data_IF_297388072218
#
_entry.id   IF_297388072218
#
_cell.length_a   1.000
_cell.length_b   1.000
_cell.length_c   1.000
_cell.angle_alpha   90.00
_cell.angle_beta   90.00
_cell.angle_gamma   90.00
#
_symmetry.space_group_name_H-M   'P 1'
#
loop_
_entity.id
_entity.type
_entity.pdbx_description
1 polymer ?
#
# COMPACT_ATOMS: atom_id res chain seq x y z
N UNK A 1 11.11 54.52 3.04
CA UNK A 1 10.12 54.45 2.01
C UNK A 1 10.63 53.71 1.09
N UNK A 2 12.01 54.24 0.48
CA UNK A 2 12.80 53.17 -0.67
C UNK A 2 13.18 51.49 -0.26
N UNK A 3 13.28 51.28 1.41
CA UNK A 3 13.41 49.91 1.57
C UNK A 3 12.61 49.10 1.63
N UNK A 4 11.29 49.72 1.77
CA UNK A 4 9.92 48.67 1.72
C UNK A 4 9.67 48.36 0.44
N UNK A 5 9.88 49.32 -0.40
CA UNK A 5 9.57 49.46 -2.10
C UNK A 5 10.47 48.48 -2.28
N UNK A 6 11.90 48.18 -1.83
CA UNK A 6 12.71 47.08 -2.68
C UNK A 6 12.31 46.09 -2.65
N UNK A 7 11.68 45.68 -0.76
CA UNK A 7 11.69 44.27 -0.21
C UNK A 7 10.02 43.84 -0.85
N UNK A 8 9.18 44.88 -0.84
CA UNK A 8 7.52 44.34 -2.14
C UNK A 8 8.03 43.85 -3.47
N UNK A 9 9.29 44.30 -4.57
CA UNK A 9 9.72 44.20 -5.72
C UNK A 9 10.21 42.94 -5.45
N UNK A 10 11.07 42.69 -4.55
CA UNK A 10 11.35 41.25 -4.59
C UNK A 10 10.84 39.95 -4.31
N UNK A 11 9.65 40.66 -3.33
CA UNK A 11 8.90 39.59 -2.99
C UNK A 11 8.34 38.90 -3.76
N UNK A 12 7.23 40.29 -4.96
CA UNK A 12 6.00 39.74 -5.92
C UNK A 12 7.37 39.27 -7.04
N UNK A 13 8.55 39.45 -7.37
CA UNK A 13 9.26 39.03 -8.58
C UNK A 13 9.83 37.23 -7.91
N UNK A 14 10.02 37.22 -6.58
CA UNK A 14 10.06 35.72 -6.40
C UNK A 14 9.01 34.83 -6.30
N UNK A 15 7.31 35.48 -6.43
CA UNK A 15 6.15 34.86 -6.56
C UNK A 15 5.64 34.59 -7.81
N UNK A 16 6.57 35.28 -8.90
CA UNK A 16 6.13 35.62 -10.28
C UNK A 16 7.05 34.49 -10.62
N UNK A 17 8.71 33.94 -10.19
CA UNK A 17 9.52 32.84 -10.82
C UNK A 17 8.54 31.92 -10.26
N UNK A 18 8.08 31.50 -9.20
CA UNK A 18 7.79 30.14 -8.44
C UNK A 18 6.50 30.02 -9.12
N UNK A 19 5.44 30.51 -9.80
CA UNK A 19 4.04 29.98 -10.64
C UNK A 19 4.52 29.97 -12.21
N UNK A 20 5.53 29.77 -12.67
CA UNK A 20 5.47 29.55 -14.29
C UNK A 20 6.29 28.31 -14.17
N UNK A 21 5.58 27.32 -14.54
CA UNK A 21 6.09 26.13 -15.44
C UNK A 21 5.31 26.64 -16.81
N UNK A 22 6.36 26.93 -17.31
CA UNK A 22 6.51 27.84 -19.05
C UNK A 22 5.02 26.90 -19.68
N UNK A 23 4.60 27.42 -20.82
CA UNK A 23 3.39 26.58 -21.38
C UNK A 23 3.98 25.51 -22.07
N UNK A 24 5.26 25.24 -22.56
CA UNK A 24 6.35 24.21 -23.13
C UNK A 24 6.49 23.42 -22.03
N UNK A 25 6.82 23.48 -20.50
CA UNK A 25 6.91 22.54 -19.96
C UNK A 25 5.81 22.11 -19.56
N UNK A 26 4.60 22.66 -19.19
CA UNK A 26 3.24 22.00 -19.10
C UNK A 26 2.60 21.01 -19.94
N UNK A 27 3.12 21.55 -21.17
CA UNK A 27 2.59 20.71 -22.13
C UNK A 27 3.17 19.48 -22.32
N UNK A 28 5.00 19.28 -22.07
CA UNK A 28 5.59 18.07 -21.71
C UNK A 28 5.44 17.31 -20.75
N UNK A 29 4.97 17.87 -19.59
CA UNK A 29 4.16 17.48 -18.86
C UNK A 29 3.04 16.15 -18.89
N UNK A 30 2.15 17.00 -19.61
CA UNK A 30 0.67 16.54 -20.16
C UNK A 30 1.22 15.05 -21.24
N UNK A 31 2.04 15.64 -22.00
CA UNK A 31 1.99 14.47 -23.12
C UNK A 31 3.19 13.04 -21.79
N UNK A 32 4.07 13.65 -21.14
CA UNK A 32 4.26 12.29 -20.89
C UNK A 32 3.39 11.53 -19.57
N UNK A 33 2.12 12.33 -19.10
CA UNK A 33 1.13 12.52 -18.16
C UNK A 33 0.53 10.92 -19.27
N UNK A 34 0.28 11.31 -20.34
CA UNK A 34 -0.64 10.20 -21.54
C UNK A 34 -0.12 9.26 -21.41
N UNK A 35 1.51 9.25 -22.14
CA UNK A 35 1.97 8.33 -22.13
C UNK A 35 2.18 7.46 -21.39
N UNK A 36 2.16 7.95 -19.80
CA UNK A 36 3.04 6.46 -19.16
C UNK A 36 1.56 5.72 -18.68
N UNK A 37 0.12 7.21 -18.52
CA UNK A 37 -1.37 6.20 -18.36
C UNK A 37 -1.41 5.13 -19.83
N UNK A 38 -1.08 5.63 -20.92
CA UNK A 38 -0.95 4.47 -21.58
C UNK A 38 -0.35 3.07 -21.71
N UNK A 39 0.90 3.18 -21.28
CA UNK A 39 1.64 2.29 -20.94
C UNK A 39 1.16 1.85 -19.95
N UNK A 40 0.38 2.26 -18.55
CA UNK A 40 0.03 1.32 -18.04
C UNK A 40 -1.50 0.54 -18.07
N UNK A 41 -2.15 1.45 -18.61
CA UNK A 41 -3.26 0.44 -19.26
C UNK A 41 -2.83 -0.65 -20.00
N UNK A 42 -2.16 -0.02 -20.87
CA UNK A 42 -1.13 -1.73 -21.82
C UNK A 42 -0.62 -2.83 -20.95
N UNK A 43 0.02 -2.43 -20.34
CA UNK A 43 0.60 -3.64 -19.47
C UNK A 43 -0.81 -4.48 -18.46
N UNK A 44 -1.89 -3.57 -18.03
CA UNK A 44 -2.70 -3.86 -16.56
C UNK A 44 -3.48 -4.68 -17.62
N UNK A 45 -4.11 -4.19 -19.28
CA UNK A 45 -4.37 -5.46 -20.19
C UNK A 45 -4.13 -6.64 -20.13
N UNK A 46 -2.80 -6.53 -20.23
CA UNK A 46 -1.98 -7.80 -20.68
C UNK A 46 -1.66 -9.03 -19.53
N UNK A 47 -1.53 -8.12 -18.06
CA UNK A 47 -1.58 -9.05 -16.86
C UNK A 47 -3.18 -9.28 -16.95
N UNK A 48 -4.35 -9.07 -17.35
CA UNK A 48 -5.45 -9.13 -17.13
C UNK A 48 -5.72 -10.79 -17.92
N UNK A 49 -5.28 -10.22 -18.95
CA UNK A 49 -5.24 -11.29 -20.11
C UNK A 49 -4.10 -13.26 -19.73
N UNK A 50 -2.80 -12.73 -19.54
CA UNK A 50 -2.23 -13.36 -19.02
C UNK A 50 -2.29 -14.26 -17.84
N UNK A 51 -2.78 -13.73 -17.10
CA UNK A 51 -2.76 -13.79 -15.39
C UNK A 51 -4.29 -15.10 -14.76
N UNK A 52 -5.61 -14.28 -15.78
CA UNK A 52 -6.34 -14.97 -15.59
C UNK A 52 -6.87 -15.76 -15.39
N UNK A 53 -7.21 -16.51 -14.24
CA UNK A 53 -8.25 -18.00 -13.71
C UNK A 53 -9.29 -18.13 -13.89
N UNK A 54 -9.79 -18.08 -14.67
CA UNK A 54 -11.48 -18.04 -14.94
C UNK A 54 -12.24 -19.45 -14.04
N UNK A 55 -11.75 -20.41 -13.60
CA UNK A 55 -12.37 -20.29 -12.90
C UNK A 55 -12.55 -20.59 -10.81
N UNK A 56 -11.87 -19.68 -10.96
CA UNK A 56 -11.35 -18.74 -9.63
C UNK A 56 -12.00 -17.44 -9.53
N UNK A 57 -11.99 -16.71 -10.84
CA UNK A 57 -12.48 -15.44 -11.10
C UNK A 57 -10.93 -14.43 -10.00
N UNK A 58 -10.06 -14.92 -10.22
CA UNK A 58 -8.45 -14.60 -9.85
C UNK A 58 -7.40 -14.59 -10.83
N UNK A 59 -6.11 -13.81 -10.35
CA UNK A 59 -5.18 -14.36 -11.19
C UNK A 59 -4.49 -15.19 -11.09
N UNK A 60 -3.21 -15.91 -11.35
CA UNK A 60 -2.44 -16.73 -11.29
C UNK A 60 -1.26 -16.37 -10.90
N UNK A 61 -0.48 -16.53 -9.99
CA UNK A 61 0.90 -15.84 -9.52
C UNK A 61 1.97 -15.98 -10.55
N UNK A 62 2.06 -16.86 -11.59
CA UNK A 62 3.11 -16.87 -12.65
C UNK A 62 2.55 -16.69 -14.18
N UNK A 63 3.51 -16.61 -14.75
CA UNK A 63 2.85 -16.80 -16.37
C UNK A 63 4.23 -17.64 -16.82
N UNK A 64 3.73 -18.51 -17.85
CA UNK A 64 2.92 -20.00 -17.51
C UNK A 64 2.11 -20.00 -16.49
N UNK A 65 0.86 -20.39 -16.08
CA UNK A 65 0.32 -20.82 -14.16
C UNK A 65 1.33 -22.31 -13.96
N UNK A 66 1.48 -21.84 -12.69
CA UNK A 66 2.29 -23.19 -12.28
C UNK A 66 1.57 -23.25 -10.79
N UNK A 67 0.96 -24.69 -10.55
CA UNK A 67 0.46 -24.67 -10.01
C UNK A 67 0.56 -25.93 -8.64
N UNK A 68 2.00 -26.34 -8.49
CA UNK A 68 2.97 -26.70 -7.51
C UNK A 68 4.71 -25.65 -7.21
N UNK A 69 4.17 -24.59 -7.65
CA UNK A 69 4.67 -23.31 -7.25
C UNK A 69 4.92 -23.09 -5.76
N UNK A 70 6.45 -22.76 -5.40
CA UNK A 70 6.55 -22.14 -3.61
C UNK A 70 7.58 -20.80 -4.27
N UNK A 71 7.06 -19.81 -3.19
CA UNK A 71 7.29 -18.13 -3.10
C UNK A 71 8.01 -18.13 -2.27
N UNK A 72 9.11 -16.96 -2.06
CA UNK A 72 10.30 -17.49 -1.26
C UNK A 72 9.76 -15.73 -0.38
N UNK A 73 9.00 -15.06 -0.15
CA UNK A 73 8.36 -13.81 -0.04
C UNK A 73 7.69 -13.97 1.65
N UNK A 74 7.20 -14.85 2.02
CA UNK A 74 6.30 -15.26 2.74
C UNK A 74 7.21 -15.68 3.88
N UNK A 75 6.78 -15.69 5.23
CA UNK A 75 7.40 -15.67 6.42
C UNK A 75 7.77 -17.45 6.59
N UNK A 76 9.05 -17.05 7.22
CA UNK A 76 9.42 -18.32 7.77
C UNK A 76 8.45 -19.02 8.14
N UNK A 77 8.61 -20.66 7.90
CA UNK A 77 7.75 -21.62 8.03
C UNK A 77 6.30 -21.39 7.82
N UNK A 78 6.07 -20.45 6.84
CA UNK A 78 4.60 -20.49 6.18
C UNK A 78 4.33 -21.58 5.48
N UNK A 79 3.34 -22.19 5.89
CA UNK A 79 2.74 -23.31 5.41
C UNK A 79 2.28 -22.72 3.76
N UNK A 80 2.91 -23.44 2.81
CA UNK A 80 2.82 -23.99 1.42
C UNK A 80 2.67 -25.43 0.93
N UNK A 81 2.05 -25.90 1.42
CA UNK A 81 1.74 -27.60 0.96
C UNK A 81 0.13 -27.43 0.53
N UNK A 82 -0.32 -26.61 0.40
CA UNK A 82 -1.59 -26.25 -0.81
C UNK A 82 -1.21 -26.36 -2.62
N UNK A 83 -2.25 -26.78 -3.15
CA UNK A 83 -1.60 -26.46 -4.63
C UNK A 83 -1.79 -24.87 -5.05
N UNK A 84 -1.00 -24.53 -5.38
CA UNK A 84 -0.75 -22.57 -6.05
C UNK A 84 -1.79 -22.52 -7.28
N UNK A 85 -3.45 -23.03 -6.64
CA UNK A 85 -3.98 -22.53 -8.29
C UNK A 85 -4.62 -20.86 -8.48
N UNK A 86 -4.15 -19.86 -7.38
CA UNK A 86 -4.10 -18.49 -8.30
C UNK A 86 -3.06 -17.85 -7.05
N UNK A 87 -2.54 -16.72 -7.36
CA UNK A 87 -2.04 -15.50 -6.79
C UNK A 87 -2.01 -15.51 -5.38
N UNK A 88 -1.28 -15.43 -4.77
CA UNK A 88 -1.39 -14.96 -3.38
C UNK A 88 -1.81 -13.31 -3.23
N UNK A 89 -1.94 -12.85 -2.23
CA UNK A 89 -2.87 -11.60 -1.53
C UNK A 89 -2.35 -10.70 -2.10
N UNK A 90 -0.21 -10.89 -1.84
CA UNK A 90 0.62 -9.21 -2.38
C UNK A 90 0.93 -9.07 -3.65
N UNK A 91 0.87 -9.90 -4.70
CA UNK A 91 0.61 -9.67 -5.92
C UNK A 91 -0.43 -9.50 -6.57
N UNK A 92 -1.78 -9.79 -5.91
CA UNK A 92 -2.90 -9.49 -6.48
C UNK A 92 -3.49 -8.19 -6.26
N UNK A 93 -3.13 -7.44 -4.69
CA UNK A 93 -3.41 -6.56 -4.02
C UNK A 93 -2.53 -5.30 -5.37
N UNK A 94 -1.58 -5.90 -5.61
CA UNK A 94 -0.39 -4.88 -6.67
C UNK A 94 -1.32 -4.53 -7.95
N UNK A 95 -1.89 -5.67 -8.21
CA UNK A 95 -2.85 -5.41 -9.36
C UNK A 95 -3.65 -3.96 -9.01
N UNK A 96 -4.86 -4.41 -8.03
CA UNK A 96 -5.68 -3.54 -7.37
C UNK A 96 -4.98 -2.20 -7.24
N UNK A 97 -3.81 -1.90 -6.89
CA UNK A 97 -3.30 -0.66 -6.44
C UNK A 97 -3.18 -0.10 -7.89
N UNK A 98 -2.08 -0.76 -8.79
CA UNK A 98 -2.24 -0.05 -10.44
C UNK A 98 -3.88 0.16 -10.71
N UNK A 99 -4.73 -0.01 -10.81
CA UNK A 99 -5.95 -0.23 -11.26
C UNK A 99 -6.65 1.34 -10.53
N UNK A 100 -6.40 1.22 -8.84
CA UNK A 100 -6.49 2.38 -8.53
C UNK A 100 -5.96 3.88 -8.61
N UNK A 101 -4.45 3.55 -9.00
CA UNK A 101 -3.90 4.51 -9.31
C UNK A 101 -3.90 4.97 -10.71
N UNK A 102 -4.25 4.28 -11.61
CA UNK A 102 -5.04 4.90 -12.99
C UNK A 102 -6.63 5.31 -12.99
N UNK A 103 -7.51 4.87 -12.10
CA UNK A 103 -9.23 5.99 -11.68
C UNK A 103 -8.69 6.83 -11.17
N UNK A 104 -7.67 6.96 -9.88
CA UNK A 104 -7.02 8.23 -9.19
C UNK A 104 -6.79 9.50 -10.70
N UNK A 105 -6.07 8.81 -10.92
CA UNK A 105 -5.57 9.95 -12.46
C UNK A 105 -6.46 10.29 -13.31
N UNK A 106 -6.99 9.12 -13.81
CA UNK A 106 -7.64 9.46 -15.20
C UNK A 106 -9.40 9.88 -14.92
N UNK A 107 -9.78 9.28 -13.59
CA UNK A 107 -11.38 9.65 -13.36
C UNK A 107 -12.23 8.88 -14.61
N UNK A 108 -11.57 7.61 -15.22
CA UNK A 108 -12.34 7.07 -16.37
C UNK A 108 -12.71 5.76 -15.40
N UNK A 109 -14.44 5.95 -15.73
CA UNK A 109 -15.45 4.71 -15.28
C UNK A 109 -15.00 3.34 -15.11
N UNK A 110 -13.71 2.67 -16.22
CA UNK A 110 -13.63 1.68 -17.00
C UNK A 110 -13.10 0.85 -15.70
N UNK A 111 -12.12 1.89 -15.07
CA UNK A 111 -11.15 1.44 -14.04
C UNK A 111 -12.05 1.02 -12.93
N UNK A 112 -13.18 1.89 -12.22
CA UNK A 112 -14.02 2.15 -11.23
C UNK A 112 -15.04 0.29 -11.34
N UNK A 113 -15.41 0.48 -13.19
CA UNK A 113 -16.55 -0.90 -12.89
C UNK A 113 -15.42 -2.39 -13.48
N UNK A 114 -14.06 -1.97 -13.65
CA UNK A 114 -13.08 -3.30 -13.29
C UNK A 114 -13.27 -3.64 -11.53
N UNK A 115 -12.72 -2.54 -10.64
CA UNK A 115 -12.48 -2.86 -9.40
C UNK A 115 -13.90 -3.35 -8.86
N UNK A 116 -14.72 -2.66 -9.26
CA UNK A 116 -16.35 -2.79 -8.03
C UNK A 116 -16.81 -4.37 -8.74
N UNK A 117 -16.24 -5.10 -10.05
CA UNK A 117 -16.77 -5.88 -10.62
C UNK A 117 -16.38 -7.15 -10.86
N UNK A 118 -14.94 -6.74 -10.73
CA UNK A 118 -13.90 -8.27 -10.90
C UNK A 118 -13.13 -7.95 -9.45
N UNK A 119 -12.27 -7.13 -9.78
CA UNK A 119 -11.17 -6.99 -8.68
C UNK A 119 -11.12 -7.08 -7.04
N UNK A 120 -12.39 -6.26 -6.67
CA UNK A 120 -12.92 -6.27 -5.44
C UNK A 120 -13.74 -7.35 -4.98
N UNK A 121 -14.64 -7.95 -5.65
CA UNK A 121 -15.27 -9.32 -5.51
C UNK A 121 -13.80 -10.37 -5.33
N UNK A 122 -12.83 -10.33 -6.01
CA UNK A 122 -11.77 -11.56 -5.87
C UNK A 122 -11.29 -11.21 -4.71
N UNK A 123 -10.82 -10.22 -4.15
CA UNK A 123 -10.04 -9.75 -3.41
C UNK A 123 -10.74 -10.12 -2.07
N UNK A 124 -12.42 -10.52 -1.98
CA UNK A 124 -12.77 -11.21 -0.95
C UNK A 124 -12.70 -12.20 -0.68
N UNK A 125 -12.85 -12.98 -1.31
CA UNK A 125 -12.05 -14.52 -1.42
C UNK A 125 -10.82 -14.39 -0.35
N UNK A 126 -9.94 -13.55 -0.23
CA UNK A 126 -8.73 -13.51 0.76
C UNK A 126 -9.57 -12.82 2.50
N UNK A 127 -10.93 -12.94 2.38
CA UNK A 127 -11.02 -12.10 3.74
C UNK A 127 -11.74 -13.34 4.67
N UNK A 128 -11.05 -12.99 5.76
CA UNK A 128 -11.13 -14.34 7.11
C UNK A 128 -11.47 -13.36 8.14
N UNK A 129 -12.49 -13.95 8.06
CA UNK A 129 -14.00 -13.34 9.34
C UNK A 129 -14.00 -14.55 10.05
N UNK A 130 -13.09 -15.10 10.19
CA UNK A 130 -12.98 -16.27 11.55
C UNK A 130 -12.70 -16.19 12.65
N UNK A 131 -11.27 -15.01 12.23
CA UNK A 131 -10.02 -14.64 13.43
C UNK A 131 -10.61 -12.69 13.94
N UNK A 132 -10.82 -12.65 14.49
CA UNK A 132 -10.74 -11.22 15.23
C UNK A 132 -9.38 -10.63 15.51
N UNK A 133 -9.41 -9.10 14.93
CA UNK A 133 -10.00 -8.78 14.23
C UNK A 133 -10.11 -9.45 12.73
N UNK A 134 -10.90 -9.25 12.04
CA UNK A 134 -11.57 -9.77 10.73
C UNK A 134 -10.18 -9.01 9.43
N UNK A 135 -9.64 -9.72 8.73
CA UNK A 135 -8.59 -9.27 7.77
C UNK A 135 -8.35 -10.15 6.72
N UNK A 136 -8.06 -9.42 5.52
CA UNK A 136 -7.36 -10.65 4.42
C UNK A 136 -6.27 -11.51 4.58
N UNK A 137 -6.06 -12.76 4.43
CA UNK A 137 -4.99 -13.56 4.75
C UNK A 137 -4.38 -14.04 3.27
N UNK A 138 -3.04 -14.19 3.55
CA UNK A 138 -1.88 -14.07 2.16
C UNK A 138 -2.56 -15.31 1.09
N UNK A 139 -3.79 -16.02 1.24
CA UNK A 139 -4.12 -17.00 -0.01
C UNK A 139 -5.24 -17.33 0.06
N UNK A 140 -6.23 -17.36 -0.36
CA UNK A 140 -7.82 -17.23 -0.58
C UNK A 140 -8.66 -18.41 0.32
N UNK A 141 -9.40 -18.05 1.06
CA UNK A 141 -10.02 -18.72 2.38
C UNK A 141 -10.25 -20.25 1.71
N UNK A 142 -10.86 -20.48 0.31
CA UNK A 142 -11.39 -21.59 -0.05
C UNK A 142 -9.94 -22.63 0.15
N UNK A 143 -8.84 -22.99 0.33
CA UNK A 143 -8.04 -23.58 0.23
C UNK A 143 -7.58 -23.84 1.65
N UNK A 144 -8.19 -22.99 3.24
CA UNK A 144 -8.10 -22.68 4.14
C UNK A 144 -7.31 -21.96 4.82
N UNK A 145 -7.23 -21.89 6.45
CA UNK A 145 -6.33 -21.11 6.64
C UNK A 145 -5.10 -20.57 6.28
N UNK A 146 -4.84 -19.38 5.99
CA UNK A 146 -3.20 -19.23 5.74
C UNK A 146 -2.93 -17.73 6.51
N UNK A 147 -1.55 -17.29 6.83
CA UNK A 147 -1.11 -16.10 7.53
C UNK A 147 -1.74 -15.03 7.22
N UNK A 148 -1.73 -14.28 7.83
CA UNK A 148 -2.30 -12.84 7.64
C UNK A 148 -0.92 -11.68 7.94
N UNK A 149 -0.78 -10.98 6.92
CA UNK A 149 0.71 -10.25 7.20
C UNK A 149 -0.14 -8.75 7.17
N UNK A 150 0.50 -8.13 7.99
CA UNK A 150 0.02 -6.39 8.17
C UNK A 150 0.36 -5.60 7.32
N UNK A 151 1.47 -5.74 6.40
CA UNK A 151 1.62 -5.23 5.53
C UNK A 151 0.87 -4.90 4.44
N UNK A 152 0.57 -6.39 3.71
CA UNK A 152 -0.53 -6.83 2.41
C UNK A 152 -1.75 -5.82 3.22
N UNK A 153 -2.36 -6.03 4.56
CA UNK A 153 -3.70 -5.29 4.89
C UNK A 153 -3.56 -3.84 4.92
N UNK A 154 -1.98 -3.01 4.99
CA UNK A 154 -1.89 -1.30 5.15
C UNK A 154 -1.75 -1.01 3.76
N UNK A 155 -1.57 -1.79 2.55
CA UNK A 155 -1.18 -1.55 1.63
C UNK A 155 -2.95 -1.24 0.75
N UNK A 156 -3.75 -2.14 0.79
CA UNK A 156 -5.28 -2.42 0.62
C UNK A 156 -5.61 -1.48 1.64
N UNK A 157 -5.54 -0.93 2.48
CA UNK A 157 -6.10 -0.36 3.55
C UNK A 157 -5.82 1.42 2.77
N UNK A 158 -4.81 1.70 2.09
CA UNK A 158 -4.19 2.99 1.75
C UNK A 158 -5.06 2.90 0.45
N UNK A 159 -5.52 1.83 -0.41
CA UNK A 159 -6.27 1.86 -1.70
C UNK A 159 -7.75 1.97 -1.62
N UNK A 160 -8.50 1.06 -0.66
CA UNK A 160 -9.49 2.19 -0.15
C UNK A 160 -9.74 3.59 0.61
N UNK A 161 -8.28 4.05 1.15
CA UNK A 161 -8.99 5.59 1.22
C UNK A 161 -8.62 6.43 0.35
N UNK A 162 -7.63 6.09 -0.99
CA UNK A 162 -7.80 6.05 -2.28
C UNK A 162 -8.84 6.19 -3.02
N UNK A 163 -9.69 5.15 -2.84
CA UNK A 163 -11.18 5.37 -3.51
C UNK A 163 -12.15 6.20 -2.69
N UNK A 164 -12.00 5.82 -1.25
CA UNK A 164 -12.86 6.89 -0.91
C UNK A 164 -12.58 8.49 -1.11
N UNK A 165 -11.91 8.98 -1.36
CA UNK A 165 -11.23 10.26 -1.35
C UNK A 165 -11.68 10.62 -3.08
N UNK A 166 -11.66 9.13 -4.27
CA UNK A 166 -12.20 9.99 -5.14
C UNK A 166 -13.10 9.43 -5.34
N UNK A 167 -14.44 8.88 -4.49
CA UNK A 167 -15.94 8.13 -4.96
C UNK A 167 -16.77 8.98 -3.79
N UNK A 168 -16.18 9.09 -3.25
CA UNK A 168 -16.99 9.70 -1.40
C UNK A 168 -17.39 8.69 -1.30
N UNK A 169 -17.70 7.29 -1.28
CA UNK A 169 -18.49 6.25 -1.18
C UNK A 169 -18.15 5.61 0.62
N UNK A 170 -19.03 5.65 1.07
CA UNK A 170 -18.34 5.46 3.02
C UNK A 170 -17.70 4.01 2.86
N UNK A 171 -18.59 3.16 2.00
CA UNK A 171 -18.15 1.81 2.25
C UNK A 171 -16.87 1.37 2.42
N UNK A 172 -15.80 2.22 1.56
CA UNK A 172 -14.59 1.98 1.47
C UNK A 172 -13.99 2.54 2.02
N UNK A 173 -14.09 3.75 3.16
CA UNK A 173 -13.76 4.39 3.96
C UNK A 173 -14.16 3.45 5.63
N UNK A 174 -14.93 2.57 5.33
CA UNK A 174 -15.50 1.54 6.70
C UNK A 174 -14.49 0.35 6.02
N UNK A 175 -14.27 -0.15 5.33
CA UNK A 175 -13.25 -0.85 4.99
C UNK A 175 -11.62 -0.64 5.20
N UNK A 176 -11.20 0.35 5.00
CA UNK A 176 -9.90 1.14 5.18
C UNK A 176 -10.07 0.71 6.74
N UNK A 177 -11.17 1.47 7.70
CA UNK A 177 -10.83 1.28 9.26
C UNK A 177 -11.17 -0.15 9.67
N UNK A 178 -11.98 -1.01 9.49
CA UNK A 178 -12.11 -2.26 10.15
C UNK A 178 -10.44 -2.43 9.42
N UNK A 179 -9.77 -2.90 8.12
CA UNK A 179 -7.86 -3.12 8.44
C UNK A 179 -7.08 -2.09 9.25
N UNK A 180 -7.37 -0.90 9.63
CA UNK A 180 -6.43 -0.43 10.56
C UNK A 180 -6.51 -0.94 12.03
N UNK A 181 -8.10 -1.77 12.21
CA UNK A 181 -8.35 -2.07 13.52
C UNK A 181 -7.16 -3.85 13.71
N UNK A 182 -7.84 -4.10 12.39
CA UNK A 182 -6.42 -5.14 12.12
C UNK A 182 -5.02 -5.15 12.52
N UNK A 183 -4.72 -3.66 11.77
CA UNK A 183 -2.64 -3.16 11.35
C UNK A 183 -2.59 -3.09 12.80
N UNK A 184 -3.65 -2.21 13.59
CA UNK A 184 -3.09 -1.72 14.85
C UNK A 184 -3.19 -3.28 16.40
N UNK A 185 -4.05 -3.81 15.69
CA UNK A 185 -3.70 -5.80 16.38
C UNK A 185 -2.42 -6.10 16.88
N UNK A 186 -1.66 -5.66 15.86
CA UNK A 186 -0.36 -5.94 15.26
C UNK A 186 0.53 -4.96 16.32
N UNK A 187 0.50 -4.38 16.89
CA UNK A 187 1.73 -3.14 17.86
C UNK A 187 1.09 -3.68 19.41
N UNK A 188 2.58 -3.67 19.50
CA UNK A 188 3.07 -4.00 20.96
C UNK A 188 4.22 -3.25 21.64
N UNK A 189 4.29 -3.25 22.91
CA UNK A 189 5.60 -2.47 23.47
C UNK A 189 6.65 -3.17 23.11
N UNK A 190 6.92 -4.13 22.79
CA UNK A 190 8.34 -5.18 22.50
C UNK A 190 8.70 -3.95 21.78
N UNK A 191 10.29 -3.87 21.98
CA UNK A 191 11.37 -3.06 21.27
C UNK A 191 10.49 -1.16 21.54
N UNK A 192 9.57 -1.26 22.20
CA UNK A 192 9.06 0.43 22.44
C UNK A 192 7.70 0.81 21.70
N UNK A 193 7.32 -0.36 20.26
CA UNK A 193 6.33 -0.07 20.03
C UNK A 193 6.53 -0.42 18.73
N UNK A 194 5.54 0.04 17.51
CA UNK A 194 5.96 -0.50 16.15
C UNK A 194 5.42 -1.76 16.03
N UNK A 195 4.72 -2.25 14.47
CA UNK A 195 3.75 -2.85 14.18
C UNK A 195 4.80 -3.98 13.55
N UNK A 196 3.98 -5.38 13.96
CA UNK A 196 4.89 -6.27 13.33
C UNK A 196 4.49 -6.69 12.28
N UNK A 197 5.32 -7.74 11.47
CA UNK A 197 5.53 -8.19 9.67
C UNK A 197 4.17 -9.19 9.77
N UNK A 198 4.13 -10.28 10.87
CA UNK A 198 3.09 -11.54 10.51
C UNK A 198 2.71 -11.38 11.78
N UNK A 199 1.06 -11.50 11.43
CA UNK A 199 -0.04 -11.90 13.08
C UNK A 199 0.26 -13.52 13.68
N UNK A 200 0.71 -14.40 12.58
CA UNK A 200 0.94 -15.99 13.21
C UNK A 200 2.41 -15.41 13.46
N UNK A 201 3.18 -15.27 13.28
CA UNK A 201 4.56 -15.47 13.28
C UNK A 201 5.34 -14.08 13.33
N UNK A 202 5.40 -13.26 15.13
CA UNK A 202 5.78 -12.30 15.55
C UNK A 202 6.95 -12.22 15.50
N UNK A 203 8.02 -12.64 14.36
CA UNK A 203 9.19 -12.69 14.29
C UNK A 203 10.05 -11.25 14.39
N UNK A 204 9.69 -10.60 13.69
CA UNK A 204 10.69 -9.52 13.54
C UNK A 204 9.18 -8.12 13.67
N UNK A 205 9.54 -6.88 13.36
CA UNK A 205 9.04 -5.49 12.95
C UNK A 205 9.73 -5.14 11.40
N UNK A 206 9.01 -4.84 10.81
CA UNK A 206 9.37 -4.96 9.24
C UNK A 206 9.23 -2.97 9.04
N UNK A 207 9.82 -2.38 8.01
CA UNK A 207 9.77 -0.86 7.62
C UNK A 207 8.46 -1.22 6.90
N UNK A 208 8.35 -2.12 5.91
CA UNK A 208 6.63 -2.29 5.38
C UNK A 208 6.00 -2.25 5.91
N UNK A 209 5.65 -2.48 7.06
CA UNK A 209 4.92 -2.76 7.87
C UNK A 209 4.06 -1.30 8.74
N UNK A 210 5.36 -0.87 8.90
CA UNK A 210 5.38 0.72 9.98
C UNK A 210 5.31 1.33 8.90
N UNK A 211 6.03 1.83 8.14
CA UNK A 211 6.15 2.91 7.31
C UNK A 211 5.36 3.02 6.39
N UNK A 212 4.26 2.45 6.05
CA UNK A 212 3.05 2.56 5.42
C UNK A 212 1.51 2.77 6.34
N UNK A 213 1.69 2.10 7.50
CA UNK A 213 1.08 2.44 8.25
C UNK A 213 0.76 3.56 9.08
N UNK A 214 2.29 4.40 9.24
CA UNK A 214 2.34 5.87 9.51
C UNK A 214 1.95 6.31 8.60
N UNK A 215 1.49 6.21 7.06
CA UNK A 215 0.89 6.85 6.37
C UNK A 215 -0.99 6.29 6.41
N UNK A 216 -1.06 4.88 6.11
CA UNK A 216 -2.03 5.20 6.17
C UNK A 216 -3.14 6.01 7.77
N UNK A 217 -2.20 5.76 8.96
CA UNK A 217 -2.68 6.77 10.16
C UNK A 217 -3.22 8.33 9.83
N UNK A 218 -1.92 8.43 9.37
CA UNK A 218 -2.13 10.16 8.57
C UNK A 218 -3.02 10.69 7.87
N UNK A 219 -3.39 9.39 6.68
CA UNK A 219 -4.50 9.40 5.88
C UNK A 219 -5.65 9.70 6.71
N UNK A 220 -6.01 8.61 7.63
CA UNK A 220 -7.56 8.53 8.07
C UNK A 220 -7.60 9.82 9.06
N UNK A 221 -6.13 10.56 9.64
CA UNK A 221 -6.42 11.58 10.21
C UNK A 221 -6.80 12.79 9.16
N UNK A 222 -6.30 12.75 7.68
CA UNK A 222 -6.91 14.10 7.02
C UNK A 222 -8.47 13.41 6.34
N UNK A 223 -8.49 12.50 6.45
CA UNK A 223 -10.12 12.10 5.71
C UNK A 223 -11.33 12.48 6.97
N UNK A 224 -11.10 11.55 8.66
CA UNK A 224 -11.98 11.76 9.19
C UNK A 224 -11.66 12.98 10.21
N UNK A 225 -10.89 13.69 10.27
CA UNK A 225 -10.19 14.56 11.81
C UNK A 225 -10.40 14.41 13.03
N UNK A 226 -10.25 12.78 13.29
CA UNK A 226 -10.12 11.75 14.52
C UNK A 226 -8.49 12.21 14.85
N UNK A 227 -8.44 12.92 16.32
CA UNK A 227 -6.93 12.92 16.65
C UNK A 227 -6.14 11.62 17.08
N UNK A 228 -6.71 10.59 17.18
CA UNK A 228 -6.30 9.30 17.52
C UNK A 228 -5.14 8.80 16.55
N UNK A 229 -5.67 8.90 15.16
CA UNK A 229 -5.21 8.52 14.05
C UNK A 229 -3.58 9.55 13.74
N UNK A 230 -3.69 10.92 14.24
CA UNK A 230 -2.31 11.31 14.35
C UNK A 230 -1.19 11.45 15.23
N UNK A 231 -1.85 10.94 16.21
CA UNK A 231 -1.12 10.27 17.22
C UNK A 231 -0.55 9.20 16.76
N UNK A 232 -1.41 8.32 16.44
CA UNK A 232 -0.77 6.95 16.10
C UNK A 232 0.49 7.04 14.39
N UNK A 233 0.25 8.29 14.39
CA UNK A 233 0.92 8.32 12.77
C UNK A 233 2.14 8.84 13.44
N UNK A 234 2.23 10.17 13.86
CA UNK A 234 3.32 10.48 14.47
C UNK A 234 4.34 9.18 15.76
N UNK A 235 3.51 8.47 16.24
CA UNK A 235 4.12 7.57 17.00
C UNK A 235 5.28 6.12 16.18
N UNK A 236 4.20 5.68 15.33
CA UNK A 236 4.56 4.60 14.50
C UNK A 236 5.81 5.16 13.73
N UNK A 237 5.83 6.41 12.91
CA UNK A 237 6.75 7.15 12.40
C UNK A 237 8.12 7.51 13.43
N UNK A 238 7.85 7.99 14.30
CA UNK A 238 8.78 8.18 15.19
C UNK A 238 9.63 7.05 15.46
N UNK A 239 8.78 5.45 15.66
CA UNK A 239 9.15 4.34 16.40
C UNK A 239 10.07 3.86 14.83
N UNK A 240 9.84 3.71 13.54
CA UNK A 240 10.13 3.17 11.97
C UNK A 240 11.41 3.83 12.51
N UNK A 241 11.31 5.30 12.02
CA UNK A 241 12.79 5.98 12.23
C UNK A 241 13.92 5.88 13.06
N UNK A 242 13.64 5.73 14.43
CA UNK A 242 14.46 5.58 15.47
C UNK A 242 14.85 3.97 15.53
N UNK A 243 14.22 2.93 14.98
CA UNK A 243 14.56 1.31 15.02
C UNK A 243 15.04 1.76 13.84
N UNK A 244 15.00 2.05 12.50
CA UNK A 244 15.35 1.44 11.16
C UNK A 244 15.54 2.85 9.94
N UNK A 245 15.73 3.44 10.59
CA UNK A 245 16.30 4.55 9.33
C UNK A 245 18.08 4.12 10.06
N UNK A 246 18.53 4.07 8.25
CA UNK A 246 20.15 4.08 8.72
C UNK A 246 20.46 5.97 8.16
N UNK A 247 21.16 6.49 9.15
CA UNK A 247 21.88 7.85 9.22
C UNK A 247 23.06 7.80 8.27
N UNK A 248 23.78 6.62 7.81
CA UNK A 248 24.91 6.93 6.61
C UNK A 248 24.12 7.42 5.14
N UNK A 249 23.06 6.62 4.97
CA UNK A 249 22.13 6.98 3.51
C UNK A 249 21.02 7.79 3.94
N UNK A 250 20.29 7.92 4.66
CA UNK A 250 19.01 8.28 5.20
C UNK A 250 17.79 7.14 4.55
N UNK A 251 17.94 6.00 4.14
CA UNK A 251 17.49 4.74 3.73
C UNK A 251 16.76 3.80 4.94
N UNK A 252 15.98 3.22 4.44
CA UNK A 252 15.98 2.48 5.78
C UNK A 252 15.64 0.76 5.54
N UNK A 253 16.61 0.16 6.89
CA UNK A 253 16.90 -1.25 7.09
C UNK A 253 15.19 -1.99 7.24
N UNK A 254 15.65 -3.32 6.61
CA UNK A 254 14.34 -4.06 6.57
C UNK A 254 13.72 -4.10 7.80
N UNK A 255 14.01 -5.15 8.70
CA UNK A 255 13.71 -5.26 9.95
C UNK A 255 14.41 -5.24 11.31
N UNK A 256 13.95 -5.05 11.91
CA UNK A 256 14.82 -5.61 13.64
C UNK A 256 13.87 -7.20 13.84
N UNK A 257 14.66 -7.43 14.41
CA UNK A 257 13.96 -8.84 15.43
C UNK A 257 13.42 -8.57 16.85
N UNK A 258 13.29 -9.72 17.19
CA UNK A 258 12.94 -9.42 18.85
C UNK A 258 13.62 -9.26 19.79
N UNK A 259 15.05 -9.46 19.43
CA UNK A 259 16.46 -9.77 20.22
C UNK A 259 17.01 -8.25 20.05
N UNK A 260 16.61 -7.20 19.18
CA UNK A 260 16.91 -6.25 18.89
C UNK A 260 17.97 -5.70 17.48
N UNK A 261 18.11 -7.08 16.97
CA UNK A 261 19.04 -7.23 15.47
C UNK A 261 18.49 -6.74 14.31
N UNK A 262 19.04 -6.17 13.83
CA UNK A 262 18.61 -5.42 12.66
C UNK A 262 19.26 -6.06 11.66
N UNK A 263 18.01 -6.80 10.77
CA UNK A 263 18.41 -6.59 8.82
C UNK A 263 18.56 -5.49 7.98
N UNK A 264 20.17 -5.48 7.67
CA UNK A 264 20.82 -3.89 7.31
C UNK A 264 20.08 -4.09 5.74
N UNK A 265 19.62 -5.38 5.21
CA UNK A 265 19.27 -5.74 3.62
C UNK A 265 18.62 -4.00 3.66
N UNK A 266 18.50 -3.95 2.15
CA UNK A 266 17.42 -2.39 1.89
C UNK A 266 17.01 -2.78 0.87
N UNK A 267 15.32 -2.52 0.47
CA UNK A 267 14.82 -2.80 -0.60
C UNK A 267 14.21 -1.40 -1.14
N UNK A 268 14.22 -1.09 -2.52
CA UNK A 268 13.67 -0.08 -3.29
C UNK A 268 12.03 0.21 -2.42
N UNK A 269 11.38 -0.78 -2.06
CA UNK A 269 10.28 -0.76 -1.77
C UNK A 269 10.19 -0.31 -0.12
N UNK A 270 11.19 -0.17 0.20
CA UNK A 270 11.11 0.05 1.67
C UNK A 270 12.26 2.20 1.91
N UNK A 271 12.34 2.82 0.62
CA UNK A 271 12.70 3.98 0.90
C UNK A 271 11.76 5.05 0.13
#
# INVERSE_FOLDING_TARGET
>A
MKIVLRILLTATLFFILSGFLSAEDKSICDGLKKENIMISDSVLNRVLRLYHVPEYGLLAETYPRKIDNKVDYLAEGADQQHRQEVSYLWPYSGVISGVVALFRETRDRKYLDLLENHLLPGLEKYWDSGRDPAAYQSYPTFAGKSDRYYDDNVWIALDFCTLYETTHQRKYLQKAKQLYDFIMSGKDDVLGGGVYWCEQKKHSKNTCSNAPTAVLCARLHEITHEKKYLDQAIEIYNWTKQNLLDLSDNVYWDNVNLEGRISKQKYTYNT
#
